data_IF_754048789614
#
_entry.id   IF_754048789614
#
_cell.length_a   1.000
_cell.length_b   1.000
_cell.length_c   1.000
_cell.angle_alpha   90.00
_cell.angle_beta   90.00
_cell.angle_gamma   90.00
#
_symmetry.space_group_name_H-M   'P 1'
#
loop_
_entity.id
_entity.type
_entity.pdbx_description
1 polymer ?
#
# COMPACT_ATOMS: atom_id res chain seq x y z
N UNK A 1 -24.49 -37.62 26.95
CA UNK A 1 -23.08 -37.21 27.03
C UNK A 1 -22.99 -35.59 26.73
N UNK A 2 -23.39 -35.18 27.35
CA UNK A 2 -22.96 -33.29 26.75
C UNK A 2 -21.69 -32.70 26.38
N UNK A 3 -21.91 -32.82 25.04
CA UNK A 3 -20.31 -31.97 24.13
C UNK A 3 -21.32 -30.56 23.74
N UNK A 4 -20.80 -29.85 24.66
CA UNK A 4 -21.13 -28.46 24.39
C UNK A 4 -21.35 -27.66 23.29
N UNK A 5 -22.47 -27.53 22.93
CA UNK A 5 -23.65 -27.10 21.71
C UNK A 5 -22.80 -25.60 21.39
N UNK A 6 -22.12 -24.89 22.06
CA UNK A 6 -22.10 -23.43 22.06
C UNK A 6 -21.00 -23.40 21.07
N UNK A 7 -21.26 -22.77 20.46
CA UNK A 7 -19.51 -21.92 19.06
C UNK A 7 -19.00 -21.51 19.75
N UNK A 8 -19.12 -20.34 20.98
CA UNK A 8 -18.25 -19.80 21.53
C UNK A 8 -18.06 -19.84 22.44
N UNK A 9 -16.30 -19.59 23.27
CA UNK A 9 -16.15 -19.96 24.90
C UNK A 9 -16.82 -19.18 25.66
N UNK A 10 -16.62 -20.03 26.97
CA UNK A 10 -17.24 -19.48 27.99
C UNK A 10 -17.08 -18.34 28.55
N UNK A 11 -15.73 -17.20 28.01
CA UNK A 11 -15.10 -16.19 28.49
C UNK A 11 -16.03 -15.05 27.86
N UNK A 12 -16.45 -15.36 26.30
CA UNK A 12 -17.59 -14.97 25.43
C UNK A 12 -18.75 -14.64 25.52
N UNK A 13 -19.43 -15.78 26.03
CA UNK A 13 -20.78 -16.47 26.85
C UNK A 13 -20.94 -15.43 28.16
N UNK A 14 -19.85 -14.97 28.99
CA UNK A 14 -20.52 -14.31 30.37
C UNK A 14 -20.21 -13.02 29.86
N UNK A 15 -19.96 -12.27 28.74
CA UNK A 15 -19.79 -10.86 28.35
C UNK A 15 -20.37 -10.31 29.44
N UNK A 16 -20.32 -8.83 30.11
CA UNK A 16 -21.52 -8.18 30.59
C UNK A 16 -22.23 -7.32 29.26
N UNK A 17 -23.15 -6.61 29.76
CA UNK A 17 -24.28 -5.62 28.53
C UNK A 17 -23.22 -4.83 28.64
N UNK A 18 -23.33 -3.98 27.45
CA UNK A 18 -23.58 -4.44 26.21
C UNK A 18 -22.95 -5.48 25.46
N UNK A 19 -22.05 -5.73 25.47
CA UNK A 19 -21.10 -6.33 25.15
C UNK A 19 -21.57 -8.27 24.76
N UNK A 20 -22.64 -8.61 25.61
CA UNK A 20 -22.89 -10.04 24.95
C UNK A 20 -24.18 -9.75 24.01
N UNK A 21 -24.76 -8.53 23.83
CA UNK A 21 -25.71 -8.12 22.97
C UNK A 21 -24.91 -8.11 21.27
N UNK A 22 -25.99 -9.29 20.97
CA UNK A 22 -25.55 -8.82 19.51
C UNK A 22 -26.12 -8.34 18.28
N UNK A 23 -27.31 -7.66 18.64
CA UNK A 23 -28.15 -6.93 17.79
C UNK A 23 -27.53 -5.49 17.49
N UNK A 24 -28.14 -4.70 16.92
CA UNK A 24 -28.06 -3.44 16.58
C UNK A 24 -27.83 -2.09 17.53
N UNK A 25 -28.42 -2.78 19.27
CA UNK A 25 -28.92 -1.81 20.16
C UNK A 25 -27.65 -1.94 20.47
N UNK A 26 -26.45 -2.99 20.27
CA UNK A 26 -24.89 -2.70 21.14
C UNK A 26 -24.56 -1.26 20.61
N UNK A 27 -24.27 -1.32 18.96
CA UNK A 27 -23.57 0.11 18.98
C UNK A 27 -24.11 1.15 20.14
N UNK A 28 -25.56 1.14 20.24
CA UNK A 28 -25.90 2.55 20.58
C UNK A 28 -25.39 2.43 22.87
N UNK A 29 -25.67 1.15 22.72
CA UNK A 29 -25.27 0.60 23.89
C UNK A 29 -23.73 1.12 24.78
N UNK A 30 -22.99 0.59 23.77
CA UNK A 30 -21.53 0.72 23.88
C UNK A 30 -21.04 2.74 24.27
N UNK A 31 -21.71 3.46 23.18
CA UNK A 31 -21.62 4.77 23.33
C UNK A 31 -22.01 5.18 24.42
N UNK A 32 -22.78 4.85 25.09
CA UNK A 32 -23.30 5.35 26.62
C UNK A 32 -22.47 4.62 27.62
N UNK A 33 -21.43 3.74 27.38
CA UNK A 33 -20.68 3.28 28.29
C UNK A 33 -19.86 4.45 29.28
N UNK A 34 -19.44 4.27 30.58
CA UNK A 34 -18.47 4.96 31.14
C UNK A 34 -17.52 4.59 31.09
N UNK A 35 -16.67 5.36 31.54
CA UNK A 35 -14.97 5.38 31.29
C UNK A 35 -14.68 3.78 31.81
N UNK A 36 -15.01 3.12 32.22
CA UNK A 36 -14.38 2.11 32.83
C UNK A 36 -14.58 0.58 31.50
N UNK A 37 -15.70 1.42 30.31
CA UNK A 37 -15.54 1.01 29.25
C UNK A 37 -14.82 0.44 28.80
N UNK A 38 -13.27 1.09 28.74
CA UNK A 38 -12.29 1.20 28.55
C UNK A 38 -11.43 -0.44 28.63
N UNK A 39 -11.52 -0.59 30.20
CA UNK A 39 -11.03 -1.76 30.81
C UNK A 39 -11.92 -2.85 30.10
N UNK A 40 -13.40 -2.74 30.14
CA UNK A 40 -14.26 -3.75 29.40
C UNK A 40 -14.01 -4.44 28.05
N UNK A 41 -13.95 -3.38 27.13
CA UNK A 41 -13.07 -3.34 25.93
C UNK A 41 -11.65 -4.60 25.95
N UNK A 42 -11.01 -4.08 26.55
CA UNK A 42 -9.54 -5.08 26.92
C UNK A 42 -10.31 -6.40 27.09
N UNK A 43 -11.15 -6.62 27.87
CA UNK A 43 -11.80 -7.95 28.43
C UNK A 43 -11.88 -8.68 27.57
N UNK A 44 -13.03 -7.90 26.52
CA UNK A 44 -13.31 -8.85 25.42
C UNK A 44 -12.95 -8.88 24.40
N UNK A 45 -11.60 -8.07 23.97
CA UNK A 45 -10.95 -8.63 23.05
C UNK A 45 -9.66 -9.96 23.55
N UNK A 46 -9.41 -10.00 24.66
CA UNK A 46 -8.89 -11.00 25.75
C UNK A 46 -9.90 -12.24 25.40
N UNK A 47 -11.42 -12.12 25.68
CA UNK A 47 -12.08 -13.43 25.21
C UNK A 47 -12.39 -13.81 24.14
N UNK A 48 -12.59 -12.69 22.98
CA UNK A 48 -12.61 -12.63 21.68
C UNK A 48 -11.62 -13.08 20.78
N UNK A 49 -10.14 -13.56 21.33
CA UNK A 49 -8.98 -13.76 20.91
C UNK A 49 -9.03 -15.23 20.20
N UNK A 50 -8.90 -15.90 19.01
CA UNK A 50 -9.15 -17.02 18.71
C UNK A 50 -7.93 -17.72 19.43
N UNK A 51 -8.14 -18.82 19.55
CA UNK A 51 -6.39 -19.32 19.76
C UNK A 51 -5.25 -19.91 18.75
N UNK A 52 -6.05 -19.95 16.97
CA UNK A 52 -5.26 -20.16 15.97
C UNK A 52 -5.40 -19.36 14.94
N UNK A 53 -4.74 -18.75 13.63
CA UNK A 53 -5.17 -18.27 12.74
C UNK A 53 -6.45 -18.35 12.03
N UNK A 54 -6.98 -17.76 11.69
CA UNK A 54 -7.67 -17.57 10.65
C UNK A 54 -7.27 -16.96 9.47
N UNK A 55 -6.39 -17.25 8.50
CA UNK A 55 -6.04 -16.98 7.09
C UNK A 55 -7.32 -17.27 6.31
N UNK A 56 -7.11 -15.85 5.32
CA UNK A 56 -8.21 -15.99 4.46
C UNK A 56 -7.79 -16.58 3.47
N UNK A 57 -6.87 -17.24 3.55
CA UNK A 57 -6.13 -18.23 1.94
C UNK A 57 -6.19 -19.68 2.90
N UNK A 58 -6.53 -20.03 4.12
CA UNK A 58 -6.70 -20.98 4.84
C UNK A 58 -8.39 -21.47 3.91
N UNK A 59 -9.15 -20.86 3.64
CA UNK A 59 -10.43 -20.99 2.68
C UNK A 59 -10.37 -21.28 1.42
N UNK A 60 -10.49 -22.74 1.06
CA UNK A 60 -10.71 -23.03 -0.18
C UNK A 60 -11.44 -22.35 -0.99
N UNK A 61 -10.97 -22.06 -2.69
CA UNK A 61 -11.55 -21.05 -3.71
C UNK A 61 -12.95 -21.48 -3.99
N UNK A 62 -13.43 -22.46 -3.12
CA UNK A 62 -15.18 -23.00 -3.12
C UNK A 62 -15.78 -21.84 -2.19
N UNK A 63 -15.37 -22.14 -0.86
CA UNK A 63 -15.55 -21.17 -0.45
C UNK A 63 -15.68 -19.90 -0.36
N UNK A 64 -14.58 -18.83 -0.71
CA UNK A 64 -14.10 -17.95 -1.36
C UNK A 64 -14.72 -17.26 -2.89
N UNK A 65 -15.39 -18.07 -3.55
CA UNK A 65 -16.24 -18.00 -4.20
C UNK A 65 -17.33 -18.34 -3.75
N UNK A 66 -17.89 -18.60 -3.35
CA UNK A 66 -19.18 -18.56 -2.35
C UNK A 66 -19.10 -17.57 -1.44
N UNK A 67 -18.17 -17.30 -1.26
CA UNK A 67 -18.81 -15.94 -0.78
C UNK A 67 -18.20 -14.27 -1.17
N UNK A 68 -17.69 -14.70 -2.45
CA UNK A 68 -17.36 -13.48 -3.46
C UNK A 68 -18.80 -13.32 -4.16
N UNK A 69 -19.77 -14.14 -4.63
CA UNK A 69 -20.44 -14.47 -5.04
C UNK A 69 -21.88 -13.93 -4.39
N UNK A 70 -21.63 -13.74 -3.05
CA UNK A 70 -22.84 -13.31 -2.59
C UNK A 70 -22.66 -11.96 -2.39
N UNK A 71 -23.82 -12.05 -3.45
CA UNK A 71 -23.93 -10.14 -3.31
C UNK A 71 -24.89 -9.77 -1.88
N UNK A 72 -23.54 -7.88 -1.81
CA UNK A 72 -23.50 -7.44 -0.09
C UNK A 72 -25.10 -7.48 0.06
N UNK A 73 -26.21 -7.86 -0.19
CA UNK A 73 -27.47 -8.19 0.43
C UNK A 73 -27.23 -9.51 0.88
N UNK A 74 -27.14 -10.53 0.55
CA UNK A 74 -27.10 -12.28 1.62
C UNK A 74 -26.35 -12.11 2.78
N UNK A 75 -25.30 -11.23 3.04
CA UNK A 75 -24.15 -11.12 4.36
C UNK A 75 -25.26 -10.39 5.50
N UNK A 76 -25.93 -8.92 4.76
CA UNK A 76 -27.16 -8.17 5.29
C UNK A 76 -28.30 -8.64 6.24
N UNK A 77 -28.94 -10.21 5.09
CA UNK A 77 -29.33 -10.35 5.69
C UNK A 77 -28.99 -11.95 6.62
N UNK A 78 -27.85 -11.85 6.69
CA UNK A 78 -27.70 -13.90 7.55
C UNK A 78 -27.33 -12.53 8.71
N UNK A 79 -26.79 -11.81 9.07
CA UNK A 79 -26.33 -10.92 10.20
C UNK A 79 -28.09 -11.01 10.57
N UNK A 80 -28.73 -10.34 10.12
CA UNK A 80 -30.04 -10.26 10.84
C UNK A 80 -30.97 -11.45 10.88
N UNK A 81 -30.30 -12.74 10.52
CA UNK A 81 -30.96 -14.20 11.10
C UNK A 81 -30.19 -13.70 12.62
N UNK A 82 -28.80 -14.04 12.73
CA UNK A 82 -27.90 -14.14 13.53
C UNK A 82 -28.61 -13.54 15.09
N UNK A 83 -28.75 -12.34 14.36
CA UNK A 83 -29.59 -10.85 15.84
C UNK A 83 -31.16 -11.45 16.48
N UNK A 84 -31.71 -11.93 15.32
CA UNK A 84 -33.01 -11.98 15.36
C UNK A 84 -33.19 -13.62 16.00
N UNK A 85 -32.43 -14.41 16.19
CA UNK A 85 -32.31 -16.20 16.41
C UNK A 85 -31.48 -16.42 17.93
N UNK A 86 -30.76 -15.71 17.66
CA UNK A 86 -29.19 -15.80 18.67
C UNK A 86 -28.76 -14.48 19.12
N UNK A 87 -30.00 -13.55 19.70
CA UNK A 87 -30.24 -12.47 19.98
C UNK A 87 -28.52 -11.58 20.96
N UNK A 88 -28.25 -13.24 21.78
CA UNK A 88 -26.63 -12.82 22.49
C UNK A 88 -25.48 -13.92 22.04
N UNK A 89 -24.32 -13.79 23.07
CA UNK A 89 -23.14 -14.06 22.45
C UNK A 89 -23.60 -15.78 23.12
N UNK A 90 -24.37 -16.40 24.05
CA UNK A 90 -24.68 -16.89 24.87
C UNK A 90 -25.22 -17.70 24.10
N UNK A 91 -26.44 -17.14 23.46
CA UNK A 91 -27.17 -17.86 22.33
C UNK A 91 -26.59 -18.51 20.86
N UNK A 92 -25.30 -18.39 20.58
CA UNK A 92 -24.70 -19.03 19.32
C UNK A 92 -24.39 -19.89 19.23
N UNK A 93 -25.03 -21.23 18.78
CA UNK A 93 -24.96 -22.34 19.30
C UNK A 93 -24.99 -23.45 17.96
N UNK A 94 -24.57 -24.57 17.61
CA UNK A 94 -24.53 -25.22 16.26
C UNK A 94 -26.38 -25.58 15.97
N UNK A 95 -27.25 -25.88 17.68
CA UNK A 95 -28.81 -25.90 17.42
C UNK A 95 -29.41 -24.31 16.26
N UNK A 96 -28.84 -23.23 17.32
CA UNK A 96 -29.27 -22.01 16.44
C UNK A 96 -28.97 -22.31 15.36
N UNK A 97 -27.75 -22.15 14.86
CA UNK A 97 -27.20 -22.46 13.05
C UNK A 97 -27.72 -23.22 12.16
N UNK A 98 -28.14 -24.30 12.69
CA UNK A 98 -29.19 -25.31 12.03
C UNK A 98 -30.48 -25.21 12.02
N UNK A 99 -31.26 -24.27 12.82
CA UNK A 99 -32.62 -23.47 12.45
C UNK A 99 -32.62 -22.66 11.94
N UNK A 100 -31.28 -21.80 11.86
CA UNK A 100 -31.26 -20.64 11.05
C UNK A 100 -31.55 -21.41 9.52
N UNK A 101 -30.53 -22.08 8.95
CA UNK A 101 -30.22 -23.22 7.77
C UNK A 101 -31.68 -23.81 7.21
N UNK A 102 -32.14 -24.02 8.04
CA UNK A 102 -33.80 -24.69 8.00
C UNK A 102 -34.46 -23.66 7.51
N UNK A 103 -34.49 -22.56 8.12
CA UNK A 103 -35.69 -21.32 7.66
C UNK A 103 -34.69 -20.89 5.93
N UNK A 104 -33.90 -20.87 5.81
CA UNK A 104 -33.30 -20.46 4.16
C UNK A 104 -33.64 -21.75 3.62
N UNK A 105 -33.58 -22.31 4.08
CA UNK A 105 -33.63 -23.85 2.89
C UNK A 105 -35.47 -23.84 3.09
N UNK A 106 -35.96 -23.65 3.89
CA UNK A 106 -37.44 -23.37 3.58
C UNK A 106 -38.07 -21.92 2.23
N UNK A 107 -37.11 -21.25 2.40
CA UNK A 107 -37.39 -20.12 1.78
C UNK A 107 -36.62 -19.89 0.08
N UNK A 108 -36.14 -20.93 0.38
CA UNK A 108 -35.33 -22.05 -1.14
C UNK A 108 -34.28 -21.12 -1.44
N UNK A 109 -33.04 -20.63 -0.44
CA UNK A 109 -32.37 -19.95 -0.96
C UNK A 109 -30.99 -20.91 -1.23
N UNK A 110 -30.74 -20.90 -2.84
CA UNK A 110 -30.23 -22.36 -3.88
C UNK A 110 -28.70 -22.58 -3.47
N UNK A 111 -28.07 -22.13 -2.14
CA UNK A 111 -27.05 -22.62 -1.93
C UNK A 111 -27.41 -23.42 -0.64
N UNK A 112 -28.32 -23.33 0.24
CA UNK A 112 -28.66 -24.21 1.17
C UNK A 112 -29.96 -25.67 0.99
N UNK A 113 -29.15 -26.71 1.23
CA UNK A 113 -29.98 -28.29 1.05
C UNK A 113 -31.15 -27.95 1.98
N UNK A 114 -32.23 -28.93 1.53
CA UNK A 114 -33.20 -29.20 2.00
C UNK A 114 -33.26 -31.23 2.41
N UNK A 115 -32.98 -31.36 3.98
CA UNK A 115 -32.62 -30.92 4.77
C UNK A 115 -30.86 -30.27 4.71
N UNK A 116 -30.42 -29.61 5.55
CA UNK A 116 -29.42 -28.83 5.75
C UNK A 116 -28.06 -29.90 5.85
N UNK A 117 -27.05 -30.31 4.91
CA UNK A 117 -26.24 -30.98 5.47
C UNK A 117 -25.25 -31.18 6.89
N UNK A 118 -24.79 -31.70 7.64
CA UNK A 118 -23.90 -32.00 8.71
C UNK A 118 -22.99 -30.90 8.56
N UNK A 119 -22.11 -30.89 7.21
CA UNK A 119 -20.85 -29.89 6.63
C UNK A 119 -21.50 -28.83 6.45
N UNK A 120 -22.79 -28.34 5.93
CA UNK A 120 -23.08 -26.70 5.92
C UNK A 120 -23.44 -26.09 7.24
N UNK A 121 -23.77 -27.10 8.24
CA UNK A 121 -24.17 -26.29 9.45
C UNK A 121 -22.53 -26.66 10.23
N UNK A 122 -21.78 -27.45 9.81
CA UNK A 122 -20.20 -27.00 10.56
C UNK A 122 -19.71 -25.65 9.93
N UNK A 123 -19.48 -25.62 8.39
CA UNK A 123 -18.74 -24.73 7.99
C UNK A 123 -19.65 -23.15 8.70
N UNK A 124 -20.87 -22.94 8.14
CA UNK A 124 -21.74 -21.69 8.81
C UNK A 124 -21.34 -21.34 10.37
N UNK A 125 -21.53 -22.79 11.40
CA UNK A 125 -20.91 -22.23 12.77
C UNK A 125 -20.02 -21.83 12.52
N UNK A 126 -19.20 -22.30 11.72
CA UNK A 126 -17.33 -21.62 12.35
C UNK A 126 -17.41 -20.36 11.77
N UNK A 127 -17.86 -19.78 10.51
CA UNK A 127 -18.13 -18.20 9.69
C UNK A 127 -18.61 -17.44 10.92
N UNK A 128 -20.11 -18.31 11.12
CA UNK A 128 -20.50 -17.55 12.64
C UNK A 128 -19.95 -17.22 13.54
N UNK A 129 -18.62 -17.73 14.07
CA UNK A 129 -18.09 -17.53 15.30
C UNK A 129 -17.35 -16.75 14.93
N UNK A 130 -16.39 -16.33 14.07
CA UNK A 130 -15.69 -15.76 13.11
C UNK A 130 -16.21 -14.30 13.22
N UNK A 131 -17.36 -13.90 12.80
CA UNK A 131 -18.13 -12.84 12.74
C UNK A 131 -18.44 -12.06 13.73
N UNK A 132 -18.50 -12.95 14.81
CA UNK A 132 -19.40 -12.50 15.98
C UNK A 132 -17.95 -11.90 16.78
N UNK A 133 -16.81 -12.89 16.73
CA UNK A 133 -15.04 -12.32 17.28
C UNK A 133 -15.17 -11.22 16.80
N UNK A 134 -14.90 -10.59 15.22
CA UNK A 134 -15.07 -10.01 14.23
C UNK A 134 -15.40 -8.48 14.70
N UNK A 135 -16.51 -8.57 14.74
CA UNK A 135 -17.76 -7.69 15.22
C UNK A 135 -17.67 -6.84 17.10
N UNK A 136 -17.12 -8.27 17.74
CA UNK A 136 -17.02 -7.52 18.91
C UNK A 136 -15.37 -6.74 19.12
N UNK A 137 -14.74 -7.63 18.19
CA UNK A 137 -12.88 -6.60 18.34
C UNK A 137 -13.52 -5.56 17.72
N UNK A 138 -13.76 -5.51 17.02
CA UNK A 138 -13.88 -4.05 16.07
C UNK A 138 -14.72 -3.27 17.26
N UNK A 139 -15.61 -3.60 17.83
CA UNK A 139 -16.12 -2.58 18.24
C UNK A 139 -15.29 -2.23 19.80
N UNK A 140 -14.69 -3.08 20.56
CA UNK A 140 -13.75 -2.67 21.33
C UNK A 140 -12.79 -2.26 21.11
N UNK A 141 -12.11 -2.50 19.73
CA UNK A 141 -11.02 -1.42 19.26
C UNK A 141 -11.74 -0.09 18.85
N UNK A 142 -12.76 -0.03 18.21
CA UNK A 142 -13.02 1.31 18.00
C UNK A 142 -13.52 2.15 19.05
N UNK A 143 -13.63 1.28 20.29
CA UNK A 143 -14.00 2.24 21.48
C UNK A 143 -13.22 2.45 21.98
N UNK A 144 -11.33 1.67 22.18
CA UNK A 144 -10.46 2.25 23.20
C UNK A 144 -9.59 3.04 21.47
N UNK A 145 -9.53 2.95 20.66
CA UNK A 145 -9.71 4.40 19.42
C UNK A 145 -10.34 5.53 19.91
N UNK A 146 -11.33 5.84 20.49
CA UNK A 146 -12.21 6.94 20.76
C UNK A 146 -11.78 7.66 22.08
N UNK A 147 -11.53 6.67 23.06
CA UNK A 147 -11.50 6.75 24.69
C UNK A 147 -9.79 6.66 25.20
N UNK A 148 -9.10 6.18 23.92
CA UNK A 148 -7.62 6.06 24.37
C UNK A 148 -7.41 4.17 25.42
N UNK A 149 -6.24 4.14 25.76
CA UNK A 149 -6.05 2.84 26.21
C UNK A 149 -6.20 2.73 27.87
N UNK A 150 -6.66 2.10 28.81
CA UNK A 150 -7.01 2.57 30.27
C UNK A 150 -5.37 2.58 31.02
N UNK A 151 -5.23 3.80 31.50
CA UNK A 151 -4.03 3.73 32.44
C UNK A 151 -3.55 2.42 33.06
N UNK A 152 -2.33 2.22 32.66
CA UNK A 152 -1.83 0.99 32.76
C UNK A 152 -1.83 -0.30 32.15
N UNK A 153 -2.62 -0.26 31.30
CA UNK A 153 -2.84 -1.11 30.38
C UNK A 153 -2.26 -0.84 28.55
N UNK A 154 -1.12 0.27 28.92
CA UNK A 154 -0.99 0.07 27.17
C UNK A 154 -0.49 -0.64 26.57
N UNK A 155 0.49 -1.50 27.20
CA UNK A 155 1.61 -2.63 26.71
C UNK A 155 0.43 -3.57 26.27
N UNK A 156 -0.45 -3.80 27.36
CA UNK A 156 -1.41 -5.06 27.17
C UNK A 156 -2.54 -4.57 25.70
N UNK A 157 -2.72 -3.82 25.65
CA UNK A 157 -3.34 -2.82 24.64
C UNK A 157 -2.94 -3.21 23.25
N UNK A 158 -1.30 -3.10 23.11
CA UNK A 158 -0.42 -3.00 22.10
C UNK A 158 -0.18 -4.65 21.98
N UNK A 159 -0.28 -5.73 22.71
CA UNK A 159 -0.15 -6.91 22.65
C UNK A 159 -1.50 -7.40 21.97
N UNK A 160 -2.25 -7.47 22.12
CA UNK A 160 -3.62 -7.37 21.82
C UNK A 160 -4.15 -7.13 20.64
N UNK A 161 -3.98 -5.52 20.09
CA UNK A 161 -4.10 -5.36 18.97
C UNK A 161 -2.75 -6.08 17.73
N UNK A 162 -1.84 -6.31 18.46
CA UNK A 162 -0.39 -7.12 17.74
C UNK A 162 -0.96 -8.57 17.72
N UNK A 163 -1.36 -9.33 18.20
CA UNK A 163 -2.49 -10.84 18.51
C UNK A 163 -3.59 -10.69 17.31
N UNK A 164 -4.29 -10.14 17.40
CA UNK A 164 -5.58 -9.74 16.79
C UNK A 164 -5.16 -9.89 15.15
N UNK A 165 -3.99 -8.98 14.43
CA UNK A 165 -3.08 -8.71 13.50
C UNK A 165 -2.59 -9.79 12.77
N UNK A 166 -1.84 -11.14 13.67
CA UNK A 166 -1.36 -12.36 13.33
C UNK A 166 -2.41 -13.16 12.96
N UNK A 167 -3.54 -13.24 13.62
CA UNK A 167 -4.58 -14.48 13.57
C UNK A 167 -5.21 -13.57 12.46
N UNK A 168 -5.25 -12.57 11.83
CA UNK A 168 -5.74 -12.55 10.66
C UNK A 168 -7.56 -12.27 11.13
N UNK A 169 -7.60 -11.46 12.49
CA UNK A 169 -9.06 -10.84 12.43
C UNK A 169 -9.08 -9.65 13.06
N UNK A 170 -10.30 -8.84 12.90
CA UNK A 170 -9.86 -7.48 12.95
C UNK A 170 -8.62 -6.40 12.69
N UNK A 171 -7.63 -6.76 11.84
CA UNK A 171 -6.97 -6.63 11.07
C UNK A 171 -6.80 -4.75 11.18
N UNK A 172 -7.61 -4.06 10.41
CA UNK A 172 -7.63 -3.00 10.00
C UNK A 172 -8.08 -2.06 11.07
N UNK A 173 -9.23 -2.56 12.07
CA UNK A 173 -8.93 -2.03 13.63
C UNK A 173 -8.15 -1.93 14.50
N UNK A 174 -7.25 -2.94 14.39
CA UNK A 174 -5.87 -3.16 15.26
C UNK A 174 -5.12 -2.84 14.80
N UNK A 175 -4.48 -2.38 13.24
CA UNK A 175 -3.68 -1.86 13.18
C UNK A 175 -3.79 0.08 13.40
N UNK A 176 -5.01 0.20 13.06
CA UNK A 176 -5.46 1.21 13.46
C UNK A 176 -5.66 2.13 14.88
N UNK A 177 -5.50 1.11 16.09
CA UNK A 177 -5.15 1.58 17.34
C UNK A 177 -3.80 1.32 17.30
N UNK A 178 -2.52 0.82 16.43
CA UNK A 178 -1.56 0.96 17.00
C UNK A 178 -0.93 2.09 16.17
N UNK A 179 -1.42 2.63 15.24
CA UNK A 179 -1.01 4.24 14.74
C UNK A 179 -1.46 4.88 15.33
N UNK A 180 -2.94 4.55 16.28
CA UNK A 180 -3.24 5.74 17.41
C UNK A 180 -2.44 6.09 18.54
N UNK A 181 -1.73 5.10 19.18
CA UNK A 181 -0.85 4.56 20.10
C UNK A 181 0.08 5.35 19.54
N UNK A 182 0.83 5.71 18.58
CA UNK A 182 2.19 6.49 17.71
C UNK A 182 3.27 6.60 18.37
N UNK A 183 3.93 7.21 18.98
CA UNK A 183 5.67 6.63 19.07
C UNK A 183 5.51 6.95 21.04
N UNK A 184 6.51 5.95 21.17
CA UNK A 184 7.09 4.76 21.36
C UNK A 184 6.64 3.75 20.64
N UNK A 185 5.28 3.07 21.44
CA UNK A 185 4.47 1.96 21.32
C UNK A 185 4.16 1.54 20.11
N UNK A 186 3.70 2.22 19.47
CA UNK A 186 2.33 1.92 18.28
C UNK A 186 3.77 1.62 16.94
N UNK A 187 4.43 2.64 17.22
CA UNK A 187 5.00 2.60 16.09
C UNK A 187 6.41 1.23 16.24
N UNK A 188 6.71 0.72 17.32
CA UNK A 188 7.63 -0.64 17.83
C UNK A 188 6.80 -1.91 17.27
N UNK A 189 5.81 -1.58 17.47
CA UNK A 189 4.47 -2.89 17.43
C UNK A 189 4.12 -3.22 16.31
N UNK A 190 4.13 -2.02 15.13
CA UNK A 190 3.78 -1.87 13.90
C UNK A 190 5.49 -2.42 13.00
N UNK A 191 6.31 -2.13 13.63
CA UNK A 191 7.46 -2.93 13.25
C UNK A 191 8.17 -4.08 13.24
N UNK A 192 7.76 -4.77 14.43
CA UNK A 192 7.60 -6.14 14.51
C UNK A 192 6.64 -6.94 13.41
N UNK A 193 5.57 -6.10 13.48
CA UNK A 193 4.13 -6.79 12.62
C UNK A 193 5.11 -6.66 10.95
N UNK A 194 5.61 -5.57 10.75
CA UNK A 194 6.67 -5.56 9.33
C UNK A 194 7.52 -6.82 8.99
N UNK A 195 8.23 -7.14 10.09
CA UNK A 195 9.17 -8.49 10.13
C UNK A 195 8.40 -9.08 9.74
N UNK A 196 7.00 -9.47 10.75
CA UNK A 196 7.06 -10.97 10.99
C UNK A 196 6.27 -11.37 9.94
N UNK A 197 6.52 -12.78 9.79
CA UNK A 197 6.15 -13.99 8.62
C UNK A 197 4.63 -14.54 8.80
N UNK A 198 4.17 -14.35 9.99
CA UNK A 198 3.00 -14.59 10.14
C UNK A 198 2.01 -13.73 9.74
N UNK A 199 2.20 -12.33 9.38
CA UNK A 199 1.40 -11.28 8.73
C UNK A 199 1.55 -10.75 7.31
N UNK A 200 2.16 -11.71 6.30
CA UNK A 200 2.75 -11.64 5.23
C UNK A 200 1.42 -11.20 4.34
N UNK A 201 0.45 -11.62 4.54
CA UNK A 201 -0.84 -11.26 3.92
C UNK A 201 -1.35 -9.52 3.78
N UNK A 202 -1.53 -9.55 5.07
CA UNK A 202 -1.44 -7.86 5.40
C UNK A 202 -0.37 -7.14 5.76
N UNK A 203 1.01 -7.64 5.25
CA UNK A 203 2.44 -6.63 5.67
C UNK A 203 2.02 -5.41 4.78
N UNK A 204 1.93 -5.59 3.53
CA UNK A 204 1.82 -3.98 2.45
C UNK A 204 1.15 -2.97 3.30
N UNK A 205 -0.17 -3.62 4.19
CA UNK A 205 -0.98 -2.47 4.56
C UNK A 205 -0.51 -2.15 6.40
N UNK A 206 -0.33 -3.32 6.83
CA UNK A 206 1.02 -2.64 8.01
C UNK A 206 1.86 -1.60 7.90
N UNK A 207 2.76 -1.94 6.87
CA UNK A 207 3.72 -0.94 6.09
C UNK A 207 3.66 0.27 6.00
N UNK A 208 2.22 0.14 4.73
CA UNK A 208 1.58 2.01 4.53
C UNK A 208 1.47 2.25 5.97
N UNK A 209 0.86 1.88 7.30
CA UNK A 209 0.47 3.06 8.28
C UNK A 209 1.42 3.17 9.33
N UNK A 210 2.95 2.38 8.97
CA UNK A 210 3.89 2.28 9.61
C UNK A 210 4.33 3.58 8.88
N UNK A 211 4.42 3.61 7.63
CA UNK A 211 5.00 4.63 6.79
C UNK A 211 4.53 6.44 7.64
N UNK A 212 3.14 6.64 7.77
CA UNK A 212 2.36 7.33 8.22
C UNK A 212 2.77 7.96 9.23
N UNK A 213 3.04 6.76 10.33
CA UNK A 213 3.74 7.36 11.66
C UNK A 213 5.28 8.03 11.28
N UNK A 214 5.85 7.45 10.26
CA UNK A 214 7.98 7.88 9.98
C UNK A 214 7.52 8.73 9.79
N UNK A 215 6.39 9.63 8.42
CA UNK A 215 6.37 10.81 7.43
C UNK A 215 6.63 12.11 8.26
N UNK A 216 6.48 12.22 9.50
CA UNK A 216 6.60 13.38 10.13
C UNK A 216 8.06 13.50 10.33
N UNK A 217 8.97 12.42 10.98
CA UNK A 217 10.46 12.26 10.79
C UNK A 217 11.10 12.42 9.86
N UNK A 218 11.00 12.05 8.48
CA UNK A 218 11.24 12.20 7.28
C UNK A 218 11.43 13.18 6.75
N UNK A 219 10.04 14.21 7.33
CA UNK A 219 9.98 15.34 6.50
C UNK A 219 10.97 16.22 7.33
N UNK A 220 10.81 16.04 8.42
CA UNK A 220 11.89 16.90 9.40
C UNK A 220 13.62 16.50 9.13
N UNK A 221 13.68 15.60 8.92
CA UNK A 221 15.03 15.41 8.36
C UNK A 221 15.33 15.92 6.73
N UNK A 222 13.90 15.85 5.86
CA UNK A 222 14.41 16.45 4.73
C UNK A 222 14.37 18.06 4.25
N UNK A 223 14.23 18.45 5.58
CA UNK A 223 14.25 20.85 5.65
C UNK A 223 15.92 20.40 6.15
N UNK A 224 16.22 19.37 6.40
CA UNK A 224 17.72 19.86 7.05
C UNK A 224 18.85 19.64 5.44
N UNK A 225 19.75 20.58 6.07
CA UNK A 225 20.83 21.19 4.61
C UNK A 225 21.75 19.97 4.68
N UNK A 226 22.46 19.69 3.22
CA UNK A 226 23.06 18.48 2.77
C UNK A 226 24.39 19.13 3.21
N UNK A 227 24.98 18.95 4.56
CA UNK A 227 26.29 19.86 4.67
C UNK A 227 27.21 18.65 5.30
N UNK A 228 28.35 18.97 4.31
CA UNK A 228 29.48 17.78 3.95
C UNK A 228 28.76 16.34 3.43
N UNK A 229 27.80 16.26 2.78
CA UNK A 229 27.41 15.13 2.11
C UNK A 229 27.67 14.98 1.08
N UNK A 230 27.95 13.87 0.06
CA UNK A 230 28.42 13.68 -1.31
C UNK A 230 26.94 13.42 -2.24
N UNK A 231 27.18 14.70 -3.21
CA UNK A 231 26.15 14.97 -4.19
C UNK A 231 26.59 13.63 -4.97
N UNK A 232 24.86 12.66 -5.55
CA UNK A 232 25.29 11.52 -6.29
C UNK A 232 24.25 12.01 -7.81
N UNK A 233 23.29 13.40 -7.91
CA UNK A 233 23.28 13.85 -8.64
C UNK A 233 24.17 14.74 -9.46
N UNK A 234 24.19 14.88 -10.79
CA UNK A 234 24.66 15.94 -11.57
C UNK A 234 24.26 17.65 -10.80
N UNK A 235 25.25 18.38 -11.08
CA UNK A 235 25.11 19.86 -10.53
C UNK A 235 23.68 20.42 -11.43
N UNK A 236 23.67 20.49 -12.09
CA UNK A 236 22.42 20.77 -13.49
C UNK A 236 21.17 20.39 -12.63
N UNK A 237 21.20 19.29 -12.03
CA UNK A 237 20.00 18.56 -11.53
C UNK A 237 19.86 18.74 -10.45
N UNK A 238 20.95 19.14 -9.11
CA UNK A 238 20.71 19.48 -8.19
C UNK A 238 20.13 20.95 -7.82
N UNK A 239 20.67 21.56 -9.06
CA UNK A 239 20.39 23.11 -8.98
C UNK A 239 18.66 23.41 -9.04
N UNK A 240 17.88 22.49 -9.21
CA UNK A 240 16.76 22.66 -9.63
C UNK A 240 15.63 22.93 -8.26
N UNK A 241 15.20 24.05 -8.42
CA UNK A 241 14.44 24.68 -6.94
C UNK A 241 12.96 23.54 -6.67
N UNK A 242 12.59 22.74 -7.35
CA UNK A 242 11.39 21.47 -7.20
C UNK A 242 11.86 20.57 -7.14
N UNK A 243 10.41 19.86 -5.93
CA UNK A 243 10.53 18.90 -5.17
C UNK A 243 10.10 17.61 -5.89
N UNK A 244 10.55 16.93 -5.35
CA UNK A 244 10.31 15.58 -5.37
C UNK A 244 8.67 15.03 -5.04
N UNK A 245 7.79 15.90 -5.20
CA UNK A 245 6.24 15.86 -4.58
C UNK A 245 5.58 14.82 -4.82
N UNK A 246 5.56 14.41 -6.34
CA UNK A 246 4.74 13.43 -7.26
C UNK A 246 6.37 12.85 -8.53
N UNK A 247 7.52 12.69 -7.91
CA UNK A 247 8.78 12.14 -8.34
C UNK A 247 9.69 13.23 -9.79
N UNK A 248 9.58 14.18 -9.01
CA UNK A 248 10.51 15.26 -9.86
C UNK A 248 9.87 15.39 -11.03
N UNK A 249 9.46 16.51 -10.69
CA UNK A 249 8.10 16.90 -11.73
C UNK A 249 8.67 18.17 -11.50
N UNK A 250 9.23 18.60 -13.32
CA UNK A 250 9.26 19.56 -13.89
C UNK A 250 8.15 20.24 -14.59
N UNK A 251 7.63 21.48 -13.41
CA UNK A 251 6.43 21.73 -13.58
C UNK A 251 5.61 22.81 -14.57
N UNK A 252 4.45 22.27 -14.90
CA UNK A 252 3.83 22.39 -16.11
C UNK A 252 3.44 23.77 -16.03
N UNK A 253 3.84 25.05 -15.76
CA UNK A 253 3.10 26.33 -15.25
C UNK A 253 4.57 26.98 -15.37
N UNK A 254 5.78 26.41 -15.98
CA UNK A 254 7.13 27.10 -16.23
C UNK A 254 7.14 27.94 -16.99
N UNK A 255 7.40 29.24 -17.37
CA UNK A 255 7.74 30.38 -18.54
C UNK A 255 8.59 29.04 -20.11
N UNK A 256 7.95 29.66 -21.09
CA UNK A 256 8.72 29.09 -22.10
C UNK A 256 9.59 29.96 -22.89
N UNK A 257 10.63 30.13 -21.73
CA UNK A 257 11.24 30.72 -22.36
C UNK A 257 13.02 30.30 -22.66
N UNK A 258 13.93 31.25 -23.34
CA UNK A 258 14.96 30.64 -23.54
C UNK A 258 15.91 30.15 -22.48
N UNK A 259 15.77 30.98 -21.10
CA UNK A 259 16.65 30.12 -19.95
C UNK A 259 15.85 28.78 -19.32
N UNK A 260 14.50 28.62 -19.53
CA UNK A 260 13.75 27.49 -18.98
C UNK A 260 14.14 26.38 -20.36
N UNK A 261 14.34 26.63 -21.05
CA UNK A 261 14.59 25.51 -22.60
C UNK A 261 15.92 25.44 -22.33
N UNK A 262 17.17 26.48 -22.20
CA UNK A 262 18.53 25.52 -21.78
C UNK A 262 18.72 25.38 -20.44
N UNK A 263 17.93 25.50 -19.36
CA UNK A 263 17.65 24.79 -18.07
C UNK A 263 17.27 23.35 -18.40
N UNK A 264 16.22 22.95 -19.36
CA UNK A 264 16.06 21.61 -19.62
C UNK A 264 16.82 21.16 -20.05
N UNK A 265 18.12 21.26 -21.29
CA UNK A 265 18.74 20.85 -22.66
C UNK A 265 20.38 20.69 -21.08
N UNK A 266 20.43 21.23 -20.52
CA UNK A 266 21.79 21.33 -18.94
C UNK A 266 21.21 20.00 -18.16
N UNK A 267 19.39 19.83 -17.92
CA UNK A 267 19.80 18.63 -17.25
C UNK A 267 19.70 17.47 -18.11
N UNK A 268 18.92 17.51 -18.74
CA UNK A 268 18.73 16.27 -20.35
C UNK A 268 20.33 15.89 -20.55
N UNK A 269 20.97 16.77 -20.54
CA UNK A 269 22.53 16.37 -21.33
C UNK A 269 23.27 16.09 -19.75
N UNK A 270 23.02 16.40 -18.78
CA UNK A 270 24.09 15.96 -17.42
C UNK A 270 22.91 14.62 -16.99
N UNK A 271 21.96 13.79 -17.72
CA UNK A 271 21.48 12.87 -16.94
C UNK A 271 21.36 11.74 -18.64
N UNK A 272 22.31 12.19 -19.53
CA UNK A 272 22.00 11.19 -20.47
C UNK A 272 22.85 10.25 -20.50
N UNK A 273 21.94 8.93 -20.84
CA UNK A 273 22.74 7.66 -20.76
C UNK A 273 23.48 7.53 -21.30
N UNK A 274 24.84 6.64 -21.33
CA UNK A 274 25.47 6.37 -21.95
C UNK A 274 25.48 5.26 -23.21
N UNK A 275 24.54 4.11 -22.56
CA UNK A 275 24.06 3.11 -23.38
C UNK A 275 22.94 2.46 -22.45
N UNK A 276 22.49 1.62 -23.39
CA UNK A 276 21.27 1.21 -22.94
C UNK A 276 21.20 0.73 -21.29
N UNK A 277 20.40 1.12 -20.40
CA UNK A 277 19.94 0.94 -18.83
C UNK A 277 19.26 -0.51 -18.81
N UNK A 278 20.11 -1.26 -17.79
CA UNK A 278 19.85 -3.26 -17.66
C UNK A 278 18.76 -3.01 -16.71
N UNK A 279 17.87 -2.11 -16.03
CA UNK A 279 16.62 -2.44 -15.97
C UNK A 279 15.64 -1.00 -15.73
N UNK A 280 14.72 -1.13 -16.72
CA UNK A 280 14.00 -0.09 -17.38
C UNK A 280 13.71 1.19 -16.93
N UNK A 281 13.64 2.38 -16.58
CA UNK A 281 13.69 3.15 -15.35
C UNK A 281 11.31 3.12 -15.58
N UNK A 282 11.10 2.83 -14.07
CA UNK A 282 9.50 2.74 -13.75
C UNK A 282 9.20 3.93 -14.06
N UNK A 283 7.63 3.84 -14.71
CA UNK A 283 6.33 5.23 -14.80
C UNK A 283 6.75 6.06 -14.31
N UNK A 284 6.36 7.41 -14.23
CA UNK A 284 5.72 8.45 -13.20
C UNK A 284 4.48 7.86 -12.29
N UNK A 285 3.90 6.94 -12.83
CA UNK A 285 3.03 6.18 -11.91
C UNK A 285 2.34 4.85 -12.11
N UNK A 286 2.45 4.35 -11.15
CA UNK A 286 1.62 2.64 -10.82
C UNK A 286 0.09 2.66 -12.07
N UNK A 287 0.11 2.32 -13.05
CA UNK A 287 -1.40 2.12 -13.90
C UNK A 287 -1.96 0.45 -13.39
N UNK A 288 -0.96 -0.31 -12.82
CA UNK A 288 -1.54 -1.71 -12.34
C UNK A 288 -2.94 -1.85 -12.07
N UNK A 289 -3.72 -3.19 -12.85
CA UNK A 289 -5.12 -3.21 -12.15
C UNK A 289 -5.10 -3.63 -11.17
N UNK A 290 -6.87 -3.93 -10.22
CA UNK A 290 -6.62 -4.17 -8.76
C UNK A 290 -6.11 -5.26 -8.40
N UNK A 291 -5.88 -6.60 -9.37
CA UNK A 291 -5.67 -7.89 -8.78
C UNK A 291 -3.89 -7.83 -9.30
N UNK A 292 -3.35 -6.68 -9.70
CA UNK A 292 -1.86 -6.99 -9.46
C UNK A 292 -1.33 -6.36 -8.43
N UNK A 293 0.06 -7.27 -7.81
CA UNK A 293 0.84 -6.76 -6.39
C UNK A 293 1.75 -5.30 -7.09
N UNK A 294 1.18 -4.57 -6.59
CA UNK A 294 1.88 -3.13 -6.24
C UNK A 294 3.24 -3.17 -5.83
N UNK A 295 4.32 -2.46 -6.98
CA UNK A 295 5.04 -2.78 -7.06
C UNK A 295 6.14 -2.31 -6.02
N UNK A 296 6.98 -2.67 -5.56
CA UNK A 296 7.52 -2.48 -4.23
C UNK A 296 8.64 -1.29 -4.66
N UNK A 297 8.58 -1.09 -5.69
CA UNK A 297 9.98 0.77 -5.73
C UNK A 297 8.68 1.69 -5.64
N UNK A 298 7.44 1.81 -5.63
CA UNK A 298 6.60 2.87 -5.13
C UNK A 298 6.69 3.32 -3.40
N UNK A 299 6.78 1.85 -2.56
CA UNK A 299 6.99 2.36 -1.57
C UNK A 299 8.54 2.67 -0.84
N UNK A 300 9.91 2.68 -1.82
CA UNK A 300 11.08 3.11 -1.71
C UNK A 300 11.04 4.61 -1.98
N UNK A 301 9.98 4.71 -3.55
CA UNK A 301 10.52 6.09 -3.74
C UNK A 301 9.05 6.88 -2.73
N UNK A 302 8.21 6.46 -2.05
CA UNK A 302 7.74 7.45 -0.98
C UNK A 302 8.82 7.66 0.25
N UNK A 303 9.37 6.94 0.35
CA UNK A 303 10.39 6.70 1.41
C UNK A 303 11.69 7.85 1.04
N UNK A 304 11.94 8.09 -0.09
CA UNK A 304 12.64 8.77 -0.67
C UNK A 304 12.37 10.22 -0.73
N UNK A 305 11.32 9.92 -1.28
CA UNK A 305 10.73 11.45 -1.85
C UNK A 305 10.52 12.05 -0.02
N UNK A 306 9.97 11.27 0.70
CA UNK A 306 10.02 12.42 2.20
C UNK A 306 11.57 12.73 2.82
N UNK A 307 12.47 11.37 2.41
CA UNK A 307 13.98 12.01 3.02
C UNK A 307 14.81 13.27 2.17
N UNK A 308 14.13 12.81 0.93
CA UNK A 308 14.97 13.82 0.15
C UNK A 308 14.36 14.79 -0.96
N UNK A 309 13.37 15.71 -0.75
CA UNK A 309 12.43 16.54 -1.06
C UNK A 309 12.87 17.34 -2.20
N UNK A 310 14.01 17.39 -2.24
CA UNK A 310 14.68 17.67 -3.82
C UNK A 310 16.20 17.55 -4.16
N UNK A 311 16.29 17.24 -5.38
CA UNK A 311 17.49 17.14 -5.79
C UNK A 311 18.58 17.20 -5.28
N UNK A 312 18.79 18.23 -4.93
CA UNK A 312 20.38 18.57 -3.94
C UNK A 312 20.38 18.19 -2.59
N UNK A 313 19.56 17.06 -2.25
CA UNK A 313 19.22 16.43 -1.47
C UNK A 313 19.40 14.52 -1.81
N UNK A 314 19.43 14.52 -2.86
CA UNK A 314 20.10 12.84 -3.67
C UNK A 314 21.31 12.92 -3.06
N UNK A 315 21.63 12.48 -1.79
CA UNK A 315 23.65 12.28 -1.20
C UNK A 315 23.59 10.70 -1.07
N UNK A 316 24.98 10.48 -1.19
CA UNK A 316 24.90 8.84 -0.32
C UNK A 316 24.65 8.85 0.56
N UNK A 317 24.55 9.73 1.66
CA UNK A 317 24.53 9.55 3.06
C UNK A 317 22.96 9.59 3.23
N UNK A 318 22.07 10.10 2.29
CA UNK A 318 20.81 10.50 2.74
C UNK A 318 20.28 8.91 1.78
N UNK A 319 20.52 8.57 0.86
CA UNK A 319 20.11 7.14 0.25
C UNK A 319 20.42 6.04 0.84
N UNK A 320 21.52 6.09 1.35
CA UNK A 320 22.03 5.09 2.73
C UNK A 320 20.92 4.92 3.95
N UNK A 321 20.38 6.15 4.47
CA UNK A 321 19.60 6.63 5.30
C UNK A 321 17.94 6.05 4.95
N UNK A 322 17.38 5.84 3.71
CA UNK A 322 16.57 5.93 2.81
C UNK A 322 16.83 4.57 2.39
N UNK A 323 17.62 3.87 2.22
CA UNK A 323 17.97 2.13 2.40
C UNK A 323 17.81 1.49 3.35
N UNK A 324 18.48 2.01 4.66
CA UNK A 324 18.19 1.85 5.67
C UNK A 324 16.93 1.76 6.52
N UNK A 325 16.21 2.41 6.27
CA UNK A 325 14.47 2.43 6.41
C UNK A 325 13.75 1.83 5.51
N UNK A 326 13.88 1.47 4.40
CA UNK A 326 13.03 0.68 3.83
C UNK A 326 13.26 -0.77 4.11
N UNK A 327 14.58 -1.08 4.26
CA UNK A 327 14.91 -2.35 4.96
C UNK A 327 14.07 -2.69 6.59
N UNK A 328 14.13 -1.68 6.92
CA UNK A 328 13.53 -1.77 8.40
C UNK A 328 11.95 -1.80 7.91
N UNK A 329 11.43 -1.50 6.97
CA UNK A 329 10.00 -2.08 6.59
C UNK A 329 9.69 -2.97 5.57
N UNK A 330 11.13 -4.02 5.68
CA UNK A 330 10.90 -5.14 4.97
C UNK A 330 10.58 -4.78 3.54
N UNK A 331 10.43 -4.14 2.60
CA UNK A 331 10.48 -3.48 1.96
C UNK A 331 11.34 -4.68 0.68
N UNK A 332 10.64 -5.46 -0.28
CA UNK A 332 11.62 -6.75 -1.27
C UNK A 332 12.25 -5.56 -1.74
N UNK A 333 13.65 -6.48 -2.03
CA UNK A 333 14.57 -5.97 -2.97
C UNK A 333 15.71 -4.88 -2.49
N UNK A 334 15.60 -4.45 -1.16
CA UNK A 334 16.12 -3.54 -0.47
C UNK A 334 17.17 -4.52 0.28
N UNK A 335 18.33 -4.13 0.30
CA UNK A 335 19.56 -4.95 0.83
C UNK A 335 19.03 -4.40 2.27
N UNK A 336 19.81 -5.12 2.99
CA UNK A 336 19.85 -4.98 4.34
C UNK A 336 21.64 -4.69 5.11
N UNK A 337 22.24 -4.95 4.19
CA UNK A 337 23.55 -4.59 4.53
C UNK A 337 24.12 -3.43 3.71
N UNK A 338 24.22 -1.53 4.31
CA UNK A 338 24.76 -0.57 3.46
C UNK A 338 25.76 -0.45 2.93
N UNK A 339 27.05 -1.32 3.47
CA UNK A 339 28.14 -1.11 2.92
C UNK A 339 28.35 -2.65 1.91
N UNK A 340 27.70 -3.21 1.78
CA UNK A 340 27.79 -4.33 0.24
C UNK A 340 27.83 -3.49 -1.21
N UNK A 341 28.09 -4.95 -2.00
CA UNK A 341 27.98 -4.96 -3.55
C UNK A 341 26.68 -4.51 -3.97
N UNK A 342 25.46 -5.52 -2.83
CA UNK A 342 24.24 -5.10 -3.33
C UNK A 342 23.76 -3.30 -2.96
N UNK A 343 24.36 -2.81 -1.94
CA UNK A 343 23.88 -1.93 -1.60
C UNK A 343 24.27 -0.56 -2.44
N UNK A 344 25.54 -0.84 -3.04
CA UNK A 344 25.94 -0.22 -4.13
C UNK A 344 25.36 -0.06 -5.40
N UNK A 345 25.02 -1.17 -6.11
CA UNK A 345 24.28 -1.47 -7.08
C UNK A 345 22.45 -0.76 -6.87
N UNK A 346 22.17 -0.93 -6.29
CA UNK A 346 20.69 -0.49 -5.19
C UNK A 346 20.81 1.28 -5.13
N UNK A 347 22.07 1.71 -4.88
CA UNK A 347 22.23 3.40 -5.34
C UNK A 347 22.35 3.47 -6.63
N UNK A 348 23.15 3.11 -7.20
CA UNK A 348 23.15 3.79 -8.83
C UNK A 348 22.18 3.47 -9.48
N UNK A 349 21.36 2.16 -9.43
CA UNK A 349 19.94 1.92 -10.16
C UNK A 349 18.96 3.04 -9.57
N UNK A 350 19.14 3.29 -8.14
CA UNK A 350 18.19 4.92 -7.88
C UNK A 350 18.19 5.92 -8.42
N UNK A 351 19.30 6.40 -8.59
CA UNK A 351 20.33 7.71 -9.06
C UNK A 351 19.55 7.57 -10.51
N UNK A 352 20.30 6.09 -11.26
CA UNK A 352 20.02 5.92 -12.58
C UNK A 352 17.98 6.41 -12.69
N UNK A 353 17.26 6.04 -12.45
CA UNK A 353 15.95 5.64 -12.13
C UNK A 353 15.34 7.12 -11.86
N UNK A 354 15.87 8.30 -10.68
CA UNK A 354 16.10 9.24 -10.61
C UNK A 354 16.16 10.57 -11.81
N UNK A 355 17.44 10.02 -12.50
CA UNK A 355 17.27 11.08 -13.60
C UNK A 355 16.72 10.83 -14.88
N UNK A 356 16.15 9.11 -15.07
CA UNK A 356 15.34 9.12 -15.96
C UNK A 356 13.66 9.34 -15.85
N UNK A 357 13.17 9.74 -14.39
CA UNK A 357 12.28 10.54 -14.06
C UNK A 357 12.12 12.02 -14.12
N UNK A 358 13.17 12.56 -14.06
CA UNK A 358 13.49 13.75 -14.69
C UNK A 358 13.22 14.20 -16.25
N UNK A 359 13.90 13.11 -16.69
CA UNK A 359 14.24 13.03 -17.82
C UNK A 359 12.97 12.96 -18.80
N UNK A 360 12.00 11.92 -18.32
CA UNK A 360 10.55 11.87 -18.38
C UNK A 360 9.46 13.00 -18.26
N UNK A 361 9.70 13.94 -17.06
CA UNK A 361 8.91 15.04 -17.26
C UNK A 361 9.06 15.93 -17.73
N UNK A 362 10.65 16.41 -17.93
CA UNK A 362 11.35 17.60 -18.86
C UNK A 362 10.96 17.25 -20.32
N UNK A 363 10.83 15.89 -20.91
CA UNK A 363 10.70 15.38 -22.31
C UNK A 363 8.81 15.83 -22.57
N UNK A 364 8.44 15.28 -21.85
CA UNK A 364 7.21 15.65 -21.52
C UNK A 364 6.41 17.57 -21.44
N UNK A 365 7.80 17.79 -20.77
CA UNK A 365 6.97 19.67 -20.75
C UNK A 365 7.69 20.20 -22.05
N UNK A 366 8.76 19.34 -22.81
CA UNK A 366 9.08 20.42 -23.72
C UNK A 366 8.22 20.03 -25.01
N UNK A 367 7.72 18.18 -25.10
CA UNK A 367 6.93 17.96 -25.97
C UNK A 367 5.35 18.41 -25.78
N UNK A 368 5.07 19.00 -24.88
CA UNK A 368 3.68 19.42 -24.19
C UNK A 368 3.29 20.84 -24.53
N UNK A 369 4.46 22.05 -24.50
CA UNK A 369 4.24 23.40 -24.03
C UNK A 369 5.82 24.16 -24.86
N UNK A 370 6.53 23.64 -25.28
CA UNK A 370 7.36 24.74 -26.00
C UNK A 370 7.28 24.14 -27.78
N UNK A 371 6.54 25.09 -28.27
CA UNK A 371 5.99 24.76 -29.50
C UNK A 371 7.36 25.91 -31.12
N UNK A 372 7.93 26.75 -30.18
CA UNK A 372 9.24 27.01 -31.11
C UNK A 372 10.55 25.85 -31.36
N UNK A 373 10.35 25.26 -32.48
CA UNK A 373 11.62 24.58 -33.13
C UNK A 373 12.98 25.00 -32.86
N UNK A 374 12.86 26.60 -33.16
CA UNK A 374 14.11 27.26 -32.97
C UNK A 374 14.70 26.91 -31.66
N UNK A 375 14.30 26.88 -30.39
CA UNK A 375 14.65 26.65 -29.04
C UNK A 375 14.95 24.89 -28.71
N UNK A 376 14.60 24.20 -29.28
CA UNK A 376 14.51 23.02 -29.76
C UNK A 376 15.31 22.25 -30.27
N UNK A 377 15.89 22.74 -31.34
CA UNK A 377 16.89 22.32 -32.98
C UNK A 377 17.85 22.30 -32.67
N UNK A 378 19.11 21.67 -33.07
CA UNK A 378 18.57 20.38 -32.89
C UNK A 378 19.10 19.56 -31.90
N UNK A 379 19.15 19.69 -30.68
CA UNK A 379 19.96 19.07 -29.61
C UNK A 379 18.68 18.29 -28.86
N UNK A 380 17.18 18.94 -28.78
CA UNK A 380 16.30 18.28 -28.35
C UNK A 380 15.84 16.91 -28.75
N UNK A 381 16.09 17.23 -30.26
CA UNK A 381 15.64 15.58 -31.04
C UNK A 381 16.98 14.43 -31.36
N UNK A 382 17.92 15.04 -31.12
CA UNK A 382 19.22 14.40 -30.67
C UNK A 382 19.23 13.95 -29.39
N UNK A 383 18.60 14.41 -28.23
CA UNK A 383 18.56 14.05 -26.75
C UNK A 383 17.62 13.21 -27.36
N UNK A 384 16.26 13.26 -27.42
CA UNK A 384 15.20 12.52 -27.48
C UNK A 384 15.40 11.21 -28.33
N UNK A 385 16.16 10.81 -29.27
CA UNK A 385 16.59 9.88 -29.91
C UNK A 385 17.21 9.12 -28.78
N UNK A 386 18.18 9.16 -28.24
CA UNK A 386 19.12 8.90 -27.72
C UNK A 386 18.72 8.12 -26.37
N UNK A 387 17.94 9.14 -25.43
CA UNK A 387 16.99 8.28 -24.23
C UNK A 387 16.33 7.29 -24.90
N UNK A 388 15.13 7.28 -26.19
CA UNK A 388 14.53 6.53 -26.69
C UNK A 388 15.17 5.11 -26.61
N UNK A 389 16.80 5.16 -27.56
CA UNK A 389 17.31 3.99 -28.00
C UNK A 389 17.53 3.35 -26.91
N UNK A 390 18.65 4.43 -25.62
CA UNK A 390 18.63 3.91 -23.84
C UNK A 390 17.71 3.28 -23.12
N UNK A 391 16.38 2.93 -24.03
CA UNK A 391 15.25 2.81 -22.79
C UNK A 391 14.78 3.35 -21.64
N UNK A 392 15.51 4.89 -21.96
CA UNK A 392 14.87 5.36 -20.96
C UNK A 392 13.74 6.65 -21.44
N UNK A 393 12.74 7.72 -21.02
CA UNK A 393 11.62 8.66 -21.12
C UNK A 393 11.21 7.94 -22.30
N UNK A 394 11.12 6.79 -22.92
CA UNK A 394 10.50 6.55 -24.31
C UNK A 394 9.69 6.93 -24.65
N UNK A 395 8.59 7.06 -23.70
CA UNK A 395 7.03 7.66 -24.45
C UNK A 395 7.30 8.77 -24.47
N UNK A 396 7.41 9.94 -23.44
CA UNK A 396 7.40 11.15 -23.56
C UNK A 396 8.55 12.04 -24.85
N UNK A 397 9.69 11.37 -25.33
CA UNK A 397 10.77 11.21 -25.93
C UNK A 397 10.38 11.01 -27.43
N UNK A 398 9.46 9.74 -27.78
CA UNK A 398 9.23 9.36 -28.73
C UNK A 398 7.49 10.55 -29.47
N UNK A 399 7.00 10.52 -28.19
CA UNK A 399 5.88 12.16 -28.42
C UNK A 399 6.52 13.32 -28.69
N UNK A 400 7.79 13.84 -27.99
CA UNK A 400 8.49 14.87 -28.61
C UNK A 400 8.73 14.98 -30.02
N UNK A 401 9.33 13.80 -30.60
CA UNK A 401 9.95 13.41 -31.93
C UNK A 401 8.13 13.62 -32.82
N UNK A 402 7.47 12.92 -32.70
CA UNK A 402 6.21 13.01 -33.30
C UNK A 402 5.63 14.08 -33.50
N UNK A 403 5.17 14.85 -32.04
CA UNK A 403 5.01 16.34 -32.64
C UNK A 403 5.83 17.36 -33.51
N UNK A 404 6.77 17.11 -33.02
CA UNK A 404 7.79 18.05 -34.44
C UNK A 404 8.16 17.58 -35.82
N UNK A 405 7.19 16.10 -36.13
CA UNK A 405 8.04 15.09 -36.94
C UNK A 405 7.95 15.96 -38.63
N UNK A 406 7.54 17.69 -38.31
CA UNK A 406 7.20 17.99 -39.44
C UNK A 406 9.00 18.97 -39.93
N UNK A 407 9.49 19.37 -38.98
CA UNK A 407 11.12 19.55 -38.48
C UNK A 407 12.10 18.12 -39.21
N UNK A 408 12.80 18.67 -40.21
CA UNK A 408 14.18 17.70 -40.44
C UNK A 408 14.67 16.43 -39.59
N UNK A 409 15.35 17.60 -38.39
CA UNK A 409 16.22 16.52 -37.47
C UNK A 409 14.99 15.64 -36.09
N UNK A 410 14.03 16.08 -36.42
CA UNK A 410 12.89 15.23 -35.53
C UNK A 410 12.39 14.03 -36.60
N UNK A 411 12.25 14.40 -37.75
CA UNK A 411 12.02 12.86 -38.85
C UNK A 411 13.14 11.69 -38.93
N UNK A 412 14.08 12.08 -38.95
CA UNK A 412 15.50 11.76 -39.75
C UNK A 412 15.36 10.67 -38.09
N UNK A 413 15.10 11.24 -36.61
CA UNK A 413 15.71 10.80 -35.74
C UNK A 413 14.43 9.34 -35.53
N UNK A 414 13.40 9.71 -36.04
CA UNK A 414 12.30 8.88 -36.18
C UNK A 414 12.37 7.61 -36.83
N UNK A 415 13.06 8.17 -38.27
CA UNK A 415 13.46 6.79 -39.38
C UNK A 415 14.66 6.30 -38.76
N UNK A 416 15.82 6.63 -38.34
CA UNK A 416 16.62 6.18 -38.12
C UNK A 416 16.54 5.13 -36.64
N UNK A 417 15.01 5.03 -36.11
CA UNK A 417 14.91 4.90 -34.52
C UNK A 417 14.12 3.91 -35.25
N UNK A 418 12.95 3.60 -36.04
CA UNK A 418 11.90 2.64 -36.57
C UNK A 418 13.17 1.59 -37.45
N UNK A 419 14.41 2.60 -38.21
CA UNK A 419 15.17 0.95 -38.84
C UNK A 419 16.03 0.57 -38.20
N UNK A 420 16.57 0.57 -36.71
CA UNK A 420 17.70 0.16 -35.96
C UNK A 420 17.00 -0.95 -35.28
N UNK A 421 17.16 -2.22 -35.74
CA UNK A 421 16.66 -3.82 -35.17
C UNK A 421 17.02 -4.29 -33.93
N UNK A 422 18.16 -3.11 -33.50
CA UNK A 422 18.94 -3.15 -32.33
C UNK A 422 17.93 -3.10 -31.20
N UNK A 423 17.14 -2.47 -31.91
CA UNK A 423 16.00 -1.90 -30.42
C UNK A 423 14.87 -2.93 -30.40
N UNK A 424 13.91 -2.46 -29.01
CA UNK A 424 12.75 -3.36 -29.04
C UNK A 424 12.33 -3.00 -29.66
N UNK A 425 11.24 -3.87 -30.19
CA UNK A 425 10.06 -3.72 -31.24
C UNK A 425 8.85 -3.10 -30.95
N UNK A 426 8.83 -2.75 -29.66
CA UNK A 426 7.86 -1.46 -29.00
C UNK A 426 8.13 -0.41 -29.61
N UNK A 427 9.29 -0.09 -29.38
CA UNK A 427 10.37 1.09 -29.73
C UNK A 427 10.18 1.85 -31.05
N UNK A 428 10.73 0.29 -31.80
CA UNK A 428 10.86 0.17 -33.45
C UNK A 428 9.32 0.92 -33.84
N UNK A 429 7.98 0.40 -33.36
CA UNK A 429 6.89 0.33 -33.98
C UNK A 429 6.48 1.71 -33.14
N UNK A 430 6.57 2.32 -32.26
CA UNK A 430 6.43 4.08 -31.83
C UNK A 430 7.12 4.87 -32.60
N UNK A 431 8.47 4.20 -33.66
CA UNK A 431 9.15 5.48 -34.27
C UNK A 431 8.29 5.07 -35.47
N UNK A 432 7.59 4.09 -36.25
CA UNK A 432 7.51 4.08 -37.04
C UNK A 432 5.61 4.75 -37.74
N UNK A 433 5.11 5.40 -36.34
CA UNK A 433 3.70 5.64 -36.33
C UNK A 433 3.95 6.58 -37.04
#
# INVERSE_FOLDING_TARGET
>A
MSRDDHLLPAAMRELPPPWNDLTHRRALALAELPASGAEQALEVLRAALPPHRHSVHDWDEALREAYDDRDDHTLDEADAWLTRLMPATADVTREGVARVLAEWSRLGIPTVSAPPTPEQIRTTAAEWATTVRQDLASDAFALLLERGAPAGHEDDTVRLAQAYVRVGLAVEPAVRLLLALGRPRGEAALLELVTDDEVRDFRPYVRSRLLVLRRPGYEARGRQPARGEEPLLPSAVRELPYSWGAGFQWPAGLPRDAENTARARAVLLACAPTGPVPEPVPGPAWTGDADEERPAWLDVRQVMADLMPYARLVTRERMTEAMRECALLGIPGVPRDPGGEEAARFLTRWVTWIGGLVADAVFAWLGTYVDDNALLTPWAFELAERYARCGVAVDPAMALLHRHGAVAYAREALDRTAADETLPGRVRRQAAR
#
